data_IF_813610418585
#
_entry.id   IF_813610418585
#
_cell.length_a   1.000
_cell.length_b   1.000
_cell.length_c   1.000
_cell.angle_alpha   90.00
_cell.angle_beta   90.00
_cell.angle_gamma   90.00
#
_symmetry.space_group_name_H-M   'P 1'
#
loop_
_entity.id
_entity.type
_entity.pdbx_description
1 polymer ?
#
# COMPACT_ATOMS: atom_id res chain seq x y z
N UNK A 1 0.98 -14.99 7.59
CA UNK A 1 1.23 -15.04 5.85
C UNK A 1 2.48 -14.56 5.84
N UNK A 2 3.27 -15.96 4.70
CA UNK A 2 4.14 -16.17 4.62
C UNK A 2 4.38 -15.56 3.05
N UNK A 3 5.90 -14.93 2.51
CA UNK A 3 6.28 -14.40 1.24
C UNK A 3 5.14 -13.07 0.39
N UNK A 4 5.02 -11.97 1.47
CA UNK A 4 4.18 -10.92 1.65
C UNK A 4 5.70 -9.85 0.99
N UNK A 5 5.55 -9.82 -0.64
CA UNK A 5 5.99 -8.51 -1.48
C UNK A 5 5.33 -7.09 -1.69
N UNK A 6 6.18 -6.16 -1.42
CA UNK A 6 6.03 -5.34 -1.27
C UNK A 6 6.43 -4.14 -2.76
N UNK A 7 5.92 -3.84 -3.78
CA UNK A 7 6.39 -3.07 -4.73
C UNK A 7 5.57 -1.63 -4.57
N UNK A 8 6.94 -0.69 -4.26
CA UNK A 8 6.41 1.12 -4.49
C UNK A 8 6.49 1.71 -5.42
N UNK A 9 5.22 1.58 -5.38
CA UNK A 9 4.77 2.76 -6.35
C UNK A 9 4.76 4.06 -6.34
N UNK A 10 4.86 4.94 -4.85
CA UNK A 10 5.46 6.01 -4.88
C UNK A 10 5.85 6.36 -3.39
N UNK A 11 6.75 7.49 -3.43
CA UNK A 11 7.43 8.08 -2.17
C UNK A 11 7.83 9.17 -2.32
N UNK A 12 7.53 10.08 -1.16
CA UNK A 12 7.43 11.29 -0.67
C UNK A 12 7.74 11.56 0.50
N UNK A 13 8.00 12.98 0.59
CA UNK A 13 9.02 12.88 2.23
C UNK A 13 7.51 12.58 3.49
N UNK A 14 6.46 13.12 3.14
CA UNK A 14 5.43 12.44 4.22
C UNK A 14 4.47 11.48 3.71
N UNK A 15 4.61 10.55 2.44
CA UNK A 15 3.48 9.34 2.28
C UNK A 15 4.33 8.49 1.27
N UNK A 16 3.99 6.95 1.56
CA UNK A 16 4.61 6.00 0.54
C UNK A 16 3.37 5.55 0.01
N UNK A 17 3.44 4.71 -0.58
CA UNK A 17 2.31 3.89 -1.26
C UNK A 17 2.97 2.39 -1.96
N UNK A 18 2.38 1.17 -1.68
CA UNK A 18 2.87 0.24 -2.15
C UNK A 18 1.75 -0.88 -3.01
N UNK A 19 2.04 -1.53 -3.74
CA UNK A 19 1.31 -2.96 -4.44
C UNK A 19 1.64 -3.94 -3.59
N UNK A 20 0.97 -4.89 -3.23
CA UNK A 20 0.93 -5.78 -1.62
C UNK A 20 0.89 -7.25 -3.47
N UNK A 21 1.62 -8.16 -2.86
CA UNK A 21 1.71 -9.55 -3.46
C UNK A 21 1.96 -10.54 -2.66
N UNK A 22 1.69 -11.49 -2.72
CA UNK A 22 1.97 -12.83 -2.01
C UNK A 22 2.20 -13.71 -3.18
N UNK A 23 3.59 -14.38 -3.62
CA UNK A 23 4.02 -15.19 -4.79
C UNK A 23 3.34 -14.58 -6.12
N UNK A 24 2.89 -15.25 -7.01
CA UNK A 24 2.56 -13.97 -8.19
C UNK A 24 1.32 -13.43 -8.34
N UNK A 25 0.05 -13.22 -7.09
CA UNK A 25 -1.31 -13.21 -6.55
C UNK A 25 -0.96 -11.71 -6.28
N UNK A 26 -1.68 -10.70 -6.63
CA UNK A 26 -2.02 -9.45 -6.18
C UNK A 26 -3.17 -10.04 -4.91
N UNK A 27 -2.25 -9.08 -3.40
CA UNK A 27 -3.32 -9.11 -2.72
C UNK A 27 -3.77 -7.31 -2.22
N UNK A 28 -3.73 -6.24 -2.74
CA UNK A 28 -4.21 -5.08 -2.80
C UNK A 28 -3.24 -4.32 -2.57
N UNK A 29 -3.29 -3.06 -2.27
CA UNK A 29 -2.89 -2.04 -1.65
C UNK A 29 -2.50 -1.22 -0.62
N UNK A 30 -1.53 -0.68 -0.14
CA UNK A 30 -1.41 -0.02 0.48
C UNK A 30 -0.64 1.81 0.29
N UNK A 31 -1.41 2.43 1.10
CA UNK A 31 -1.04 3.90 1.24
C UNK A 31 -0.91 4.64 3.14
N UNK A 32 0.04 4.69 2.83
CA UNK A 32 0.88 5.21 4.62
C UNK A 32 0.87 6.75 4.77
N UNK A 33 1.34 7.09 4.62
CA UNK A 33 0.85 9.10 5.40
C UNK A 33 1.63 8.91 6.79
N UNK A 34 2.82 9.62 6.75
CA UNK A 34 3.76 9.48 7.96
C UNK A 34 3.73 11.30 8.40
N UNK A 35 3.00 11.64 9.65
CA UNK A 35 3.09 12.85 10.34
C UNK A 35 3.89 12.96 11.77
N UNK A 36 3.59 13.87 12.62
CA UNK A 36 5.24 13.98 13.48
C UNK A 36 4.65 13.16 14.22
N UNK A 37 3.69 11.74 14.54
CA UNK A 37 3.61 11.38 15.88
C UNK A 37 2.84 10.29 15.52
N UNK A 38 2.12 10.38 14.87
CA UNK A 38 0.69 9.23 13.94
C UNK A 38 1.31 8.73 12.73
N UNK A 39 1.38 7.60 11.97
CA UNK A 39 1.15 7.04 11.18
C UNK A 39 -0.27 6.58 10.27
N UNK A 40 -0.64 6.92 9.49
CA UNK A 40 -2.32 6.46 9.11
C UNK A 40 -1.83 5.92 7.59
N UNK A 41 -2.62 4.53 7.99
CA UNK A 41 -2.57 3.54 6.78
C UNK A 41 -4.09 3.52 6.23
N UNK A 42 -4.36 3.13 5.01
CA UNK A 42 -5.25 2.78 4.76
C UNK A 42 -5.04 1.66 3.12
N UNK A 43 -5.48 0.52 3.66
CA UNK A 43 -5.41 -1.18 3.07
C UNK A 43 -6.51 -1.42 2.38
N UNK A 44 -6.50 -1.17 1.08
CA UNK A 44 -7.52 -2.14 0.26
C UNK A 44 -6.82 -3.43 -0.21
N UNK A 45 -7.75 -4.21 -0.15
CA UNK A 45 -7.61 -5.66 -0.23
C UNK A 45 -8.71 -6.22 -1.67
N UNK A 46 -7.77 -7.16 -2.83
CA UNK A 46 -8.94 -7.14 -3.52
C UNK A 46 -9.31 -8.70 -3.53
N UNK A 47 -9.41 -9.13 -2.11
CA UNK A 47 -9.63 -10.06 -2.10
C UNK A 47 -10.32 -10.23 -0.70
N UNK A 48 -11.35 -11.40 -0.68
CA UNK A 48 -11.91 -11.34 1.09
C UNK A 48 -10.97 -12.17 1.95
N UNK A 49 -10.68 -11.40 2.94
CA UNK A 49 -9.67 -11.90 4.22
C UNK A 49 -10.51 -12.15 5.09
N UNK A 50 -10.40 -13.18 6.02
CA UNK A 50 -10.93 -13.60 7.29
C UNK A 50 -9.91 -12.32 8.59
N UNK A 51 -10.72 -12.53 9.16
CA UNK A 51 -10.25 -11.33 10.59
C UNK A 51 -9.13 -11.66 11.24
N UNK A 52 -8.49 -12.97 10.91
CA UNK A 52 -7.31 -13.43 11.25
C UNK A 52 -5.84 -12.70 10.26
N UNK A 53 -6.40 -13.19 9.25
CA UNK A 53 -5.74 -13.07 8.35
C UNK A 53 -5.28 -11.07 7.81
N UNK A 54 -6.64 -10.29 8.29
CA UNK A 54 -6.32 -9.04 8.26
C UNK A 54 -5.48 -8.56 9.28
N UNK A 55 -5.64 -8.94 10.50
CA UNK A 55 -4.87 -8.76 11.63
C UNK A 55 -3.36 -9.03 11.24
N UNK A 56 -2.86 -10.30 10.96
CA UNK A 56 -1.57 -10.29 10.50
C UNK A 56 -0.84 -10.02 9.24
N UNK A 57 -1.95 -9.40 8.30
CA UNK A 57 -1.68 -8.32 7.12
C UNK A 57 -1.07 -6.96 7.92
N UNK A 58 -2.07 -6.12 8.45
CA UNK A 58 -1.60 -5.31 9.50
C UNK A 58 -0.25 -5.17 10.40
N UNK A 59 -0.06 -6.17 10.94
CA UNK A 59 1.28 -6.43 11.78
C UNK A 59 2.26 -6.74 11.45
N UNK A 60 2.31 -7.38 9.99
CA UNK A 60 3.37 -7.44 8.90
C UNK A 60 3.89 -6.28 7.93
N UNK A 61 2.84 -5.25 7.65
CA UNK A 61 2.88 -3.95 7.54
C UNK A 61 3.91 -3.20 8.62
N UNK A 62 3.62 -2.86 9.85
CA UNK A 62 3.75 -1.92 10.85
C UNK A 62 5.06 -2.82 10.67
N UNK A 63 5.57 -3.82 10.54
CA UNK A 63 6.91 -4.26 10.97
C UNK A 63 8.19 -4.03 9.64
N UNK A 64 7.52 -4.34 8.26
CA UNK A 64 8.16 -3.93 7.00
C UNK A 64 8.41 -3.07 6.98
N UNK A 65 7.15 -2.43 7.22
CA UNK A 65 7.14 -0.73 6.14
C UNK A 65 7.29 0.77 7.15
N UNK A 66 6.56 0.58 8.47
CA UNK A 66 6.01 1.40 9.26
C UNK A 66 7.14 1.75 10.66
N UNK A 67 8.01 0.74 11.11
CA UNK A 67 8.82 0.20 12.19
C UNK A 67 10.53 0.23 11.41
N UNK A 68 10.41 -0.02 10.37
CA UNK A 68 11.73 0.37 9.21
C UNK A 68 12.02 1.85 9.21
N UNK A 69 10.72 2.81 8.88
CA UNK A 69 10.92 4.11 8.66
C UNK A 69 11.99 4.93 9.61
N UNK A 70 12.51 5.70 8.78
CA UNK A 70 13.31 6.72 9.74
C UNK A 70 12.43 7.70 10.72
N UNK A 71 11.17 7.85 10.26
CA UNK A 71 9.93 8.69 11.32
C UNK A 71 10.02 8.50 12.96
N UNK A 72 9.60 9.21 13.92
CA UNK A 72 9.26 8.56 14.82
C UNK A 72 7.80 8.32 15.05
N UNK A 73 7.39 7.66 15.38
CA UNK A 73 6.13 7.04 15.82
C UNK A 73 5.64 6.84 16.81
N UNK A 74 4.37 7.13 17.29
CA UNK A 74 3.68 6.56 18.71
C UNK A 74 2.89 6.11 18.28
N UNK A 75 2.00 6.41 17.11
CA UNK A 75 0.58 5.16 16.92
C UNK A 75 0.62 5.03 15.38
N UNK A 76 0.16 4.25 15.08
CA UNK A 76 -0.17 3.66 13.54
C UNK A 76 -1.88 3.53 13.69
N UNK A 77 -2.43 3.99 13.01
CA UNK A 77 -3.86 4.16 13.01
C UNK A 77 -4.20 3.43 11.22
N UNK A 78 -4.54 2.27 11.00
CA UNK A 78 -5.24 1.44 9.44
C UNK A 78 -6.55 1.38 9.81
N UNK A 79 -7.10 1.75 8.49
CA UNK A 79 -8.30 1.89 7.88
C UNK A 79 -8.17 0.35 6.77
N UNK A 80 -8.79 -0.39 6.76
CA UNK A 80 -8.88 -1.77 5.72
C UNK A 80 -10.38 -1.74 5.18
N UNK A 81 -10.26 -1.92 3.52
CA UNK A 81 -11.07 -2.14 2.79
C UNK A 81 -11.04 -3.23 2.17
N UNK A 82 -12.22 -4.29 1.95
CA UNK A 82 -12.24 -5.56 1.21
C UNK A 82 -13.19 -5.01 -0.14
N UNK A 83 -12.81 -5.44 -1.54
CA UNK A 83 -13.12 -4.85 -2.36
C UNK A 83 -12.56 -5.58 -4.03
N UNK A 84 -12.68 -4.73 -4.92
CA UNK A 84 -12.29 -5.03 -6.23
C UNK A 84 -12.02 -3.65 -7.08
N UNK A 85 -10.37 -3.90 -7.80
CA UNK A 85 -10.25 -2.43 -8.48
C UNK A 85 -11.01 -1.95 -9.82
N UNK A 86 -11.05 -1.25 -10.11
CA UNK A 86 -12.11 -1.06 -10.95
C UNK A 86 -11.56 -0.70 -12.61
N UNK A 87 -10.58 0.61 -12.03
CA UNK A 87 -9.85 0.56 -13.10
C UNK A 87 -8.58 1.92 -12.30
N UNK A 88 -7.80 1.71 -13.18
CA UNK A 88 -6.77 3.19 -13.21
C UNK A 88 -7.17 4.04 -14.53
N UNK A 89 -7.50 5.39 -13.62
CA UNK A 89 -7.19 6.19 -14.86
C UNK A 89 -6.33 7.74 -14.73
N UNK A 90 -5.62 7.93 -15.92
CA UNK A 90 -5.32 9.01 -15.53
C UNK A 90 -5.49 10.04 -16.64
N UNK A 91 -5.02 11.58 -16.03
CA UNK A 91 -5.55 12.85 -16.91
C UNK A 91 -4.87 13.10 -18.36
N UNK A 92 -3.96 12.11 -18.35
CA UNK A 92 -3.84 11.69 -20.49
C UNK A 92 -5.01 11.48 -21.02
N UNK A 93 -5.12 12.40 -22.10
CA UNK A 93 -6.43 12.09 -23.05
C UNK A 93 -5.67 10.74 -23.83
N UNK A 94 -6.84 9.78 -24.77
CA UNK A 94 -6.78 8.53 -25.51
C UNK A 94 -5.58 9.69 -26.41
N UNK A 95 -5.53 10.69 -26.60
CA UNK A 95 -4.29 11.05 -27.77
C UNK A 95 -2.51 11.44 -27.10
N UNK A 96 -2.96 11.29 -26.07
CA UNK A 96 -1.69 11.27 -25.25
C UNK A 96 -1.10 10.26 -25.36
N UNK A 97 -0.17 9.83 -26.52
CA UNK A 97 0.83 8.49 -26.30
C UNK A 97 2.17 9.12 -25.28
N UNK A 98 1.99 8.43 -24.33
CA UNK A 98 3.73 8.64 -23.23
C UNK A 98 4.85 8.13 -24.33
N UNK A 99 5.57 8.71 -25.38
CA UNK A 99 6.80 7.96 -25.78
C UNK A 99 7.51 7.40 -24.46
N UNK A 100 7.56 6.26 -24.56
CA UNK A 100 7.65 5.21 -23.56
C UNK A 100 9.47 4.90 -23.34
N UNK A 101 10.45 6.03 -23.34
CA UNK A 101 11.57 6.27 -22.96
C UNK A 101 11.66 7.07 -21.69
N UNK A 102 11.38 7.20 -20.77
CA UNK A 102 10.79 7.71 -19.67
C UNK A 102 10.84 6.50 -18.23
N UNK A 103 10.96 5.47 -18.22
CA UNK A 103 10.59 4.53 -17.35
C UNK A 103 12.29 4.05 -16.86
#
# INVERSE_FOLDING_TARGET
>A
MEDLRYDRLCRTAHSESYLLSQSEESVGRVDLHFTTSVVHGVIVVERDLDEEAVTSLIERIDEDLVLSADVPRDDFIVSVYQGREVGVYNDFGPDDEVDGEDL
#
